data_IF_503676459324
#
_entry.id   IF_503676459324
#
_cell.length_a   1.000
_cell.length_b   1.000
_cell.length_c   1.000
_cell.angle_alpha   90.00
_cell.angle_beta   90.00
_cell.angle_gamma   90.00
#
_symmetry.space_group_name_H-M   'P 1'
#
loop_
_entity.id
_entity.type
_entity.pdbx_description
1 polymer ?
#
# COMPACT_ATOMS: atom_id res chain seq x y z
N UNK A 1 -2.86 -15.20 28.25
CA UNK A 1 -3.32 -13.94 27.34
C UNK A 1 -4.06 -14.76 26.31
N UNK A 2 -5.40 -14.57 26.11
CA UNK A 2 -6.26 -15.22 25.37
C UNK A 2 -5.85 -15.03 23.56
N UNK A 3 -5.92 -16.28 23.02
CA UNK A 3 -5.42 -15.96 21.30
C UNK A 3 -6.64 -16.12 20.77
N UNK A 4 -7.88 -15.49 21.38
CA UNK A 4 -9.67 -15.65 21.20
C UNK A 4 -9.46 -14.19 19.94
N UNK A 5 -8.56 -13.16 19.76
CA UNK A 5 -8.97 -11.80 19.01
C UNK A 5 -8.06 -12.29 17.41
N UNK A 6 -7.25 -13.18 16.90
CA UNK A 6 -6.29 -12.79 15.92
C UNK A 6 -7.23 -13.44 14.90
N UNK A 7 -7.63 -12.67 14.10
CA UNK A 7 -8.83 -13.09 13.17
C UNK A 7 -7.64 -13.57 11.64
N UNK A 8 -6.70 -13.01 11.37
CA UNK A 8 -5.97 -13.73 10.40
C UNK A 8 -4.20 -14.25 10.35
N UNK A 9 -3.93 -14.99 10.09
CA UNK A 9 -2.55 -15.47 9.99
C UNK A 9 -2.44 -15.47 8.57
N UNK A 10 -1.52 -14.67 7.61
CA UNK A 10 -0.94 -14.90 6.35
C UNK A 10 0.15 -15.55 6.45
N UNK A 11 0.44 -16.87 6.03
CA UNK A 11 1.53 -17.80 5.72
C UNK A 11 1.87 -17.71 4.00
N UNK A 12 3.47 -17.58 4.05
CA UNK A 12 3.96 -17.97 2.61
C UNK A 12 4.30 -19.00 2.51
N UNK A 13 4.64 -20.62 2.36
CA UNK A 13 4.95 -21.45 2.40
C UNK A 13 5.52 -21.78 0.65
N UNK A 14 6.35 -21.29 0.02
CA UNK A 14 6.41 -21.43 -1.35
C UNK A 14 7.98 -21.20 -1.73
N UNK A 15 8.52 -22.34 -0.97
CA UNK A 15 10.08 -22.24 -1.96
C UNK A 15 10.58 -23.54 -1.57
N UNK A 16 9.58 -24.18 -2.70
CA UNK A 16 10.36 -25.66 -2.72
C UNK A 16 11.30 -26.14 -4.09
N UNK A 17 12.49 -26.20 -3.46
CA UNK A 17 14.18 -26.49 -3.99
C UNK A 17 13.49 -27.61 -5.64
N UNK A 18 12.94 -26.53 -6.56
CA UNK A 18 12.57 -26.89 -7.78
C UNK A 18 14.63 -27.51 -8.34
N UNK A 19 14.74 -28.65 -7.97
CA UNK A 19 15.74 -29.67 -8.24
C UNK A 19 15.19 -30.43 -9.36
N UNK A 20 14.73 -29.85 -10.49
CA UNK A 20 15.00 -30.92 -11.85
C UNK A 20 16.41 -31.14 -12.39
N UNK A 21 16.64 -32.49 -11.95
CA UNK A 21 18.03 -33.13 -12.36
C UNK A 21 17.61 -33.06 -13.52
N UNK A 22 18.33 -32.82 -14.71
CA UNK A 22 18.37 -33.14 -15.91
C UNK A 22 19.94 -32.96 -16.42
N UNK A 23 20.83 -33.88 -16.22
CA UNK A 23 21.16 -35.14 -16.80
C UNK A 23 22.60 -33.91 -17.89
N UNK A 24 23.77 -34.90 -18.20
CA UNK A 24 24.92 -35.15 -18.42
C UNK A 24 24.72 -34.31 -19.88
N UNK A 25 25.66 -32.89 -19.87
CA UNK A 25 26.47 -33.14 -21.11
C UNK A 25 27.26 -32.07 -20.83
N UNK A 26 29.10 -32.46 -21.32
CA UNK A 26 30.24 -31.52 -21.24
C UNK A 26 29.85 -30.57 -22.41
N UNK A 27 30.56 -29.42 -22.45
CA UNK A 27 31.34 -28.59 -23.45
C UNK A 27 31.69 -27.23 -23.21
N UNK A 28 32.70 -27.11 -23.39
CA UNK A 28 33.26 -25.74 -23.52
C UNK A 28 32.76 -24.80 -24.05
N UNK A 29 32.09 -23.55 -23.37
CA UNK A 29 32.44 -21.79 -24.02
C UNK A 29 32.86 -20.78 -23.07
N UNK A 30 33.52 -19.94 -22.88
CA UNK A 30 34.02 -19.03 -22.48
C UNK A 30 33.70 -17.84 -23.48
N UNK A 31 32.31 -17.42 -22.84
CA UNK A 31 31.69 -16.17 -22.89
C UNK A 31 30.81 -15.13 -21.91
N UNK A 32 31.64 -14.44 -21.20
CA UNK A 32 31.35 -13.75 -19.83
C UNK A 32 30.23 -12.46 -20.61
N UNK A 33 29.28 -12.22 -20.04
CA UNK A 33 28.37 -10.86 -20.70
C UNK A 33 28.12 -10.57 -19.11
N UNK A 34 28.27 -9.28 -19.39
CA UNK A 34 27.28 -8.01 -17.86
C UNK A 34 26.44 -8.91 -16.89
N UNK A 35 27.03 -8.58 -15.75
CA UNK A 35 26.67 -8.90 -14.64
C UNK A 35 25.48 -7.94 -13.74
N UNK A 36 23.81 -8.55 -14.12
CA UNK A 36 22.73 -8.43 -14.49
C UNK A 36 23.29 -8.72 -12.53
N UNK A 37 22.65 -7.60 -11.45
CA UNK A 37 22.56 -8.12 -10.17
C UNK A 37 21.25 -8.88 -10.01
N UNK A 38 20.96 -10.32 -10.19
CA UNK A 38 20.48 -11.32 -10.09
C UNK A 38 20.31 -11.04 -8.27
N UNK A 39 19.37 -10.86 -7.85
CA UNK A 39 19.04 -11.40 -6.41
C UNK A 39 19.43 -12.28 -6.03
N UNK A 40 19.98 -13.02 -4.80
CA UNK A 40 20.67 -14.65 -4.75
C UNK A 40 19.94 -14.93 -4.84
N UNK A 41 19.51 -15.89 -5.91
CA UNK A 41 18.62 -17.71 -5.81
C UNK A 41 19.03 -18.31 -4.97
N UNK A 42 20.26 -18.09 -4.09
CA UNK A 42 20.47 -19.38 -2.74
C UNK A 42 19.97 -18.87 -1.84
N UNK A 43 19.20 -19.35 -1.02
CA UNK A 43 18.78 -19.61 0.60
C UNK A 43 20.03 -19.56 1.25
N UNK A 44 20.38 -18.64 2.13
CA UNK A 44 21.41 -18.76 2.47
C UNK A 44 21.09 -19.62 4.56
N UNK A 45 22.09 -20.15 4.70
CA UNK A 45 22.63 -21.07 5.82
C UNK A 45 21.82 -20.27 6.72
N UNK A 46 21.01 -21.17 7.88
CA UNK A 46 20.45 -20.66 8.76
C UNK A 46 21.92 -20.63 9.86
N UNK A 47 22.41 -20.00 10.59
CA UNK A 47 23.62 -20.81 11.57
C UNK A 47 22.88 -21.57 12.57
N UNK A 48 22.03 -22.22 12.98
CA UNK A 48 21.87 -22.85 14.09
C UNK A 48 21.33 -24.34 13.82
N UNK A 49 21.09 -24.24 12.18
CA UNK A 49 21.02 -25.38 11.37
C UNK A 49 22.15 -26.25 10.92
N UNK A 50 22.51 -27.84 11.15
CA UNK A 50 23.15 -27.97 10.65
C UNK A 50 22.73 -29.09 9.07
N UNK A 51 22.02 -28.27 8.74
CA UNK A 51 21.21 -29.14 7.45
C UNK A 51 20.63 -27.83 6.16
N UNK A 52 20.14 -27.96 4.80
CA UNK A 52 19.69 -27.17 4.01
C UNK A 52 18.34 -26.88 4.99
N UNK A 53 17.64 -26.23 4.01
CA UNK A 53 16.32 -25.99 5.08
C UNK A 53 15.55 -25.64 3.38
N UNK A 54 14.46 -26.89 3.97
CA UNK A 54 13.42 -27.21 2.54
C UNK A 54 12.07 -25.95 2.76
N UNK A 55 12.08 -25.40 3.96
CA UNK A 55 10.78 -24.64 4.17
C UNK A 55 11.01 -23.61 5.77
N UNK A 56 10.25 -22.37 4.98
CA UNK A 56 10.61 -21.50 6.02
C UNK A 56 9.20 -20.71 6.18
N UNK A 57 8.68 -20.34 7.17
CA UNK A 57 7.53 -19.51 7.17
C UNK A 57 7.43 -17.91 7.61
N UNK A 58 7.34 -17.06 7.10
CA UNK A 58 7.26 -15.70 7.65
C UNK A 58 5.84 -15.09 7.59
N UNK A 59 5.23 -15.30 8.55
CA UNK A 59 4.02 -14.57 8.92
C UNK A 59 3.19 -13.65 9.38
N UNK A 60 2.56 -12.57 9.25
CA UNK A 60 1.83 -11.32 10.17
C UNK A 60 0.26 -11.51 10.08
N UNK A 61 0.05 -10.70 11.00
CA UNK A 61 -1.34 -10.95 11.59
C UNK A 61 -1.70 -9.69 12.40
N UNK A 62 -3.15 -9.22 11.78
CA UNK A 62 -3.45 -7.86 12.49
C UNK A 62 -5.25 -8.51 13.38
N UNK A 63 -4.89 -7.48 13.88
CA UNK A 63 -5.91 -7.32 14.93
C UNK A 63 -7.19 -6.65 14.30
N UNK A 64 -8.25 -7.40 13.92
CA UNK A 64 -9.60 -6.81 13.37
C UNK A 64 -10.40 -5.97 13.87
N UNK A 65 -10.40 -6.05 15.66
CA UNK A 65 -11.29 -4.88 16.23
C UNK A 65 -11.22 -3.86 15.86
N UNK A 66 -12.65 -3.12 15.79
CA UNK A 66 -12.33 -1.65 15.19
C UNK A 66 -12.41 -1.48 13.99
N UNK A 67 -12.74 -2.81 12.80
CA UNK A 67 -12.70 -2.09 11.42
C UNK A 67 -13.64 -1.49 11.01
N UNK A 68 -15.06 -1.59 12.07
CA UNK A 68 -15.90 -1.15 11.03
C UNK A 68 -16.32 0.64 12.02
N UNK A 69 -15.58 0.75 12.89
CA UNK A 69 -15.40 1.77 13.41
C UNK A 69 -14.20 2.96 12.72
N UNK A 70 -14.86 4.07 13.08
CA UNK A 70 -14.15 5.12 12.33
C UNK A 70 -13.30 6.04 13.78
N UNK A 71 -12.22 5.98 13.79
CA UNK A 71 -11.54 5.84 14.81
C UNK A 71 -9.83 6.70 14.59
N UNK A 72 -9.40 7.71 14.57
CA UNK A 72 -7.95 8.46 14.11
C UNK A 72 -7.14 7.73 15.26
N UNK A 73 -7.25 7.11 16.13
CA UNK A 73 -6.40 5.96 16.99
C UNK A 73 -5.50 5.41 16.52
N UNK A 74 -4.29 5.87 16.94
CA UNK A 74 -3.05 4.35 16.06
C UNK A 74 -3.09 3.21 17.15
N UNK A 75 -2.91 1.63 16.20
CA UNK A 75 -2.97 0.90 16.54
C UNK A 75 -1.61 0.71 17.95
N UNK A 76 -1.52 0.43 18.77
CA UNK A 76 0.04 0.13 19.94
C UNK A 76 0.65 -0.59 18.72
N UNK A 77 1.63 -0.05 18.89
CA UNK A 77 2.85 -1.37 18.36
C UNK A 77 2.95 -2.91 19.02
N UNK A 78 3.24 -3.93 18.20
CA UNK A 78 3.49 -5.29 18.46
C UNK A 78 4.89 -5.48 18.43
N UNK A 79 5.04 -6.61 19.10
CA UNK A 79 6.47 -7.36 19.20
C UNK A 79 6.44 -8.39 17.97
N UNK A 80 7.38 -8.48 17.42
CA UNK A 80 8.51 -9.19 16.62
C UNK A 80 8.63 -10.45 17.45
N UNK A 81 7.63 -11.89 16.34
CA UNK A 81 7.81 -13.47 17.22
C UNK A 81 8.88 -13.65 16.30
N UNK A 82 10.06 -14.79 17.38
CA UNK A 82 10.67 -15.70 16.72
C UNK A 82 10.51 -17.16 18.10
N UNK A 83 9.62 -17.56 17.83
CA UNK A 83 9.05 -19.01 18.09
C UNK A 83 8.17 -18.01 20.08
N UNK A 84 9.09 -17.14 20.34
CA UNK A 84 8.19 -15.99 21.09
C UNK A 84 8.72 -14.73 21.55
N UNK A 85 8.10 -13.88 22.27
CA UNK A 85 7.99 -12.65 21.58
C UNK A 85 9.46 -11.91 22.23
N UNK A 86 9.84 -10.94 20.96
CA UNK A 86 11.07 -10.04 21.03
C UNK A 86 10.44 -8.90 21.40
N UNK A 87 11.28 -7.84 21.73
CA UNK A 87 11.28 -6.10 21.26
C UNK A 87 10.23 -5.85 20.08
N UNK A 88 9.37 -4.92 20.36
CA UNK A 88 9.07 -3.77 19.62
C UNK A 88 9.46 -3.71 18.48
N UNK A 89 9.45 -3.34 17.09
CA UNK A 89 10.06 -3.00 15.93
C UNK A 89 9.71 -1.53 15.44
N UNK A 90 8.29 -1.12 15.84
CA UNK A 90 6.99 -0.24 15.21
C UNK A 90 6.03 -0.75 14.65
N UNK A 91 6.02 -1.91 14.35
CA UNK A 91 4.54 -2.44 13.56
C UNK A 91 3.85 -2.67 14.41
N UNK A 92 2.64 -2.39 13.43
CA UNK A 92 1.17 -2.24 14.68
C UNK A 92 0.20 -4.04 14.10
N UNK A 93 0.85 -4.68 13.67
CA UNK A 93 0.63 -5.97 13.63
C UNK A 93 2.15 -7.06 13.91
N UNK A 94 1.26 -8.33 14.16
CA UNK A 94 2.48 -9.20 14.61
C UNK A 94 2.79 -9.65 13.66
N UNK A 95 4.45 -9.57 13.80
CA UNK A 95 5.28 -10.20 12.71
C UNK A 95 5.96 -11.35 13.08
N UNK A 96 5.77 -12.50 12.47
CA UNK A 96 6.65 -13.97 13.08
C UNK A 96 7.33 -14.48 11.69
N UNK A 97 8.53 -14.60 12.20
CA UNK A 97 9.36 -15.54 11.42
C UNK A 97 10.30 -16.23 12.03
N UNK A 98 11.43 -17.18 11.40
CA UNK A 98 12.13 -18.13 11.94
C UNK A 98 13.85 -16.95 12.03
N UNK A 99 13.70 -15.90 12.16
CA UNK A 99 14.56 -15.13 12.39
C UNK A 99 16.00 -15.89 13.80
N UNK A 100 17.30 -15.56 13.36
CA UNK A 100 18.06 -16.27 13.79
C UNK A 100 18.55 -14.69 15.52
N UNK A 101 18.53 -15.00 16.53
CA UNK A 101 18.42 -14.07 17.74
C UNK A 101 19.83 -14.31 18.43
N UNK A 102 20.38 -13.56 18.83
CA UNK A 102 20.95 -13.71 19.81
C UNK A 102 20.80 -14.47 21.20
N UNK A 103 21.75 -14.70 22.07
CA UNK A 103 21.75 -15.86 23.05
C UNK A 103 20.78 -14.86 24.16
N UNK A 104 20.88 -13.33 23.93
CA UNK A 104 19.90 -12.79 24.97
C UNK A 104 18.62 -12.81 24.62
N UNK A 105 18.04 -13.32 23.41
CA UNK A 105 16.67 -12.86 23.05
C UNK A 105 16.23 -11.62 23.24
N UNK A 106 16.76 -10.73 23.73
CA UNK A 106 16.05 -9.27 23.72
C UNK A 106 15.98 -8.87 22.41
N UNK A 107 16.78 -9.33 21.15
CA UNK A 107 16.75 -8.37 19.85
C UNK A 107 17.07 -9.56 18.54
N UNK A 108 16.92 -8.99 17.26
CA UNK A 108 17.40 -9.83 16.56
C UNK A 108 18.60 -9.87 15.72
N UNK A 109 19.06 -10.54 15.76
CA UNK A 109 21.00 -10.70 15.10
C UNK A 109 20.77 -10.41 13.55
N UNK A 110 21.46 -9.41 13.98
CA UNK A 110 21.44 -8.15 12.04
C UNK A 110 22.74 -8.27 11.40
N UNK A 111 23.12 -9.69 12.00
CA UNK A 111 25.00 -9.57 10.82
C UNK A 111 24.76 -10.90 10.75
N UNK A 112 23.68 -11.16 9.92
CA UNK A 112 23.73 -12.73 9.40
C UNK A 112 22.78 -12.07 7.63
N UNK A 113 23.14 -13.23 6.81
CA UNK A 113 22.36 -13.18 5.76
C UNK A 113 21.44 -13.93 5.43
N UNK A 114 20.78 -14.40 6.54
CA UNK A 114 19.46 -15.39 6.91
C UNK A 114 18.42 -14.22 7.54
N UNK A 115 18.51 -13.31 8.24
CA UNK A 115 17.10 -12.51 8.49
C UNK A 115 16.97 -11.41 7.33
N UNK A 116 18.48 -10.97 6.56
CA UNK A 116 18.53 -10.11 5.58
C UNK A 116 17.51 -10.54 4.39
N UNK A 117 18.23 -11.70 4.28
CA UNK A 117 17.02 -12.69 3.18
C UNK A 117 15.43 -12.93 3.78
N UNK A 118 15.53 -13.19 4.58
CA UNK A 118 13.89 -13.29 5.46
C UNK A 118 12.83 -11.87 4.73
N UNK A 119 13.25 -10.88 5.48
CA UNK A 119 13.61 -9.10 5.05
C UNK A 119 12.91 -8.83 3.59
N UNK A 120 14.18 -9.23 2.96
CA UNK A 120 13.93 -9.35 1.40
C UNK A 120 12.57 -10.34 0.93
N UNK A 121 11.97 -11.29 1.20
CA UNK A 121 10.78 -11.56 1.62
C UNK A 121 9.42 -11.06 2.27
N UNK A 122 9.48 -10.14 3.05
CA UNK A 122 8.61 -9.69 3.35
C UNK A 122 7.56 -8.65 2.53
N UNK A 123 8.17 -8.17 1.90
CA UNK A 123 7.38 -6.66 1.17
C UNK A 123 5.95 -7.64 0.39
N UNK A 124 6.49 -8.93 -0.04
CA UNK A 124 5.38 -9.58 -0.34
C UNK A 124 4.33 -9.91 0.20
N UNK A 125 4.49 -10.05 1.28
CA UNK A 125 3.02 -9.88 2.72
C UNK A 125 2.67 -9.22 2.74
N UNK A 126 3.20 -7.69 2.65
CA UNK A 126 2.08 -6.41 2.42
C UNK A 126 0.86 -6.64 1.31
N UNK A 127 1.76 -7.22 -0.29
CA UNK A 127 0.56 -7.05 -0.92
C UNK A 127 -0.41 -8.28 -0.56
N UNK A 128 -0.19 -9.62 -0.10
CA UNK A 128 -0.96 -10.61 -0.05
C UNK A 128 -2.18 -9.64 1.45
N UNK A 129 -1.27 -9.14 2.20
CA UNK A 129 -2.49 -8.65 3.18
C UNK A 129 -3.45 -7.59 2.14
N UNK A 130 -3.06 -6.53 1.54
CA UNK A 130 -4.04 -5.86 0.72
C UNK A 130 -5.16 -7.07 -0.05
N UNK A 131 -4.93 -8.13 -0.33
CA UNK A 131 -5.57 -8.74 -1.37
C UNK A 131 -6.77 -9.40 -0.10
N UNK A 132 -6.37 -10.04 0.92
CA UNK A 132 -7.38 -10.46 1.54
C UNK A 132 -8.15 -9.58 2.35
N UNK A 133 -7.57 -8.25 2.58
CA UNK A 133 -8.17 -7.09 3.20
C UNK A 133 -9.71 -6.63 2.36
N UNK A 134 -9.10 -6.80 0.55
CA UNK A 134 -10.23 -6.60 -0.18
C UNK A 134 -11.37 -7.54 -0.13
N UNK A 135 -11.06 -8.98 0.33
CA UNK A 135 -11.92 -9.66 -0.14
C UNK A 135 -12.19 -9.74 1.21
N UNK A 136 -11.99 -9.50 2.11
CA UNK A 136 -12.52 -9.80 3.77
C UNK A 136 -14.01 -9.65 4.38
N UNK A 137 -14.59 -8.64 3.59
CA UNK A 137 -15.66 -8.60 3.68
C UNK A 137 -16.97 -9.42 3.47
N UNK A 138 -16.35 -10.15 2.07
CA UNK A 138 -17.19 -11.11 1.48
C UNK A 138 -16.76 -12.28 2.75
N UNK A 139 -15.51 -12.82 2.87
CA UNK A 139 -14.99 -13.66 3.62
C UNK A 139 -15.59 -13.96 5.26
N UNK A 140 -15.99 -12.98 5.82
CA UNK A 140 -16.92 -12.75 6.68
C UNK A 140 -18.05 -13.15 6.71
N UNK A 141 -19.04 -12.71 5.50
CA UNK A 141 -19.98 -12.67 5.43
C UNK A 141 -20.63 -14.38 5.23
N UNK A 142 -19.52 -14.85 4.32
CA UNK A 142 -19.53 -16.50 4.05
C UNK A 142 -19.27 -17.25 5.51
N UNK A 143 -18.53 -17.24 5.57
CA UNK A 143 -17.92 -17.61 7.16
C UNK A 143 -19.13 -17.91 8.43
N UNK A 144 -20.15 -16.58 8.57
CA UNK A 144 -21.15 -16.05 9.76
C UNK A 144 -20.08 -15.58 10.91
N UNK A 145 -19.14 -15.49 10.72
CA UNK A 145 -18.23 -15.03 12.01
C UNK A 145 -18.68 -13.41 12.48
N UNK A 146 -19.95 -13.08 11.98
CA UNK A 146 -20.08 -12.02 12.97
C UNK A 146 -21.22 -12.17 14.55
N UNK A 147 -21.04 -11.95 15.66
CA UNK A 147 -21.93 -12.24 16.25
C UNK A 147 -22.75 -10.70 16.83
N UNK A 148 -23.09 -11.47 17.39
CA UNK A 148 -24.15 -9.50 17.84
C UNK A 148 -23.29 -8.16 18.10
N UNK A 149 -22.19 -8.15 18.15
CA UNK A 149 -20.88 -7.20 18.28
C UNK A 149 -20.73 -6.76 17.22
N UNK A 150 -20.69 -7.29 15.86
CA UNK A 150 -19.36 -6.83 14.69
C UNK A 150 -20.63 -6.70 13.67
N UNK A 151 -20.42 -5.56 13.19
CA UNK A 151 -21.28 -5.17 12.02
C UNK A 151 -20.26 -5.15 10.66
N UNK A 152 -21.22 -5.92 9.57
CA UNK A 152 -20.21 -6.52 7.97
C UNK A 152 -19.66 -5.23 7.79
N UNK A 153 -17.73 -5.23 7.61
CA UNK A 153 -17.14 -4.18 7.13
C UNK A 153 -17.40 -4.10 5.84
N UNK A 154 -18.06 -2.80 5.02
CA UNK A 154 -17.59 -2.54 3.98
C UNK A 154 -16.22 -2.57 3.65
N UNK A 155 -16.06 -2.87 2.11
CA UNK A 155 -14.53 -2.88 1.02
C UNK A 155 -13.79 -1.47 1.46
N UNK A 156 -14.48 -0.46 1.73
CA UNK A 156 -13.73 0.80 1.84
C UNK A 156 -13.23 0.93 3.14
N UNK A 157 -14.30 0.16 4.61
CA UNK A 157 -13.62 0.11 5.52
C UNK A 157 -12.69 -0.55 6.22
N UNK A 158 -12.56 -2.15 4.93
CA UNK A 158 -11.32 -2.87 5.30
C UNK A 158 -9.98 -1.96 4.63
N UNK A 159 -10.21 -1.44 3.69
CA UNK A 159 -9.01 -1.30 2.99
C UNK A 159 -8.41 0.12 3.67
N UNK A 160 -9.53 1.05 4.03
CA UNK A 160 -8.94 2.00 4.98
C UNK A 160 -7.78 1.30 6.58
N UNK A 161 -8.71 0.01 6.71
CA UNK A 161 -7.89 -0.35 8.18
C UNK A 161 -6.87 -0.57 7.64
N UNK A 162 -6.55 -1.82 6.21
CA UNK A 162 -5.36 -2.12 6.09
C UNK A 162 -4.61 -1.13 5.96
N UNK A 163 -4.72 0.31 5.84
CA UNK A 163 -3.66 1.12 5.48
C UNK A 163 -3.26 1.72 6.54
N UNK A 164 -4.13 1.96 7.81
CA UNK A 164 -3.75 2.15 9.12
C UNK A 164 -2.60 1.33 9.66
N UNK A 165 -2.42 0.08 9.44
CA UNK A 165 -1.46 -0.48 9.69
C UNK A 165 0.08 -0.54 8.68
N UNK A 166 0.12 0.17 7.54
CA UNK A 166 1.22 0.30 7.02
C UNK A 166 2.03 0.71 7.88
N UNK A 167 3.65 0.16 7.54
CA UNK A 167 4.30 1.50 8.72
C UNK A 167 5.09 2.48 7.94
N UNK A 168 4.97 3.35 8.81
CA UNK A 168 5.92 4.80 8.97
C UNK A 168 6.97 4.45 8.83
N UNK A 169 7.58 5.18 7.64
CA UNK A 169 9.31 5.31 7.69
C UNK A 169 9.99 5.61 9.48
N UNK A 170 9.33 6.62 9.72
CA UNK A 170 9.81 7.32 11.04
C UNK A 170 9.85 6.36 12.42
N UNK A 171 8.68 5.62 12.21
CA UNK A 171 8.44 4.86 13.66
C UNK A 171 8.87 3.96 13.86
N UNK A 172 9.41 3.38 12.19
CA UNK A 172 9.70 1.96 12.52
C UNK A 172 11.45 1.79 12.81
N UNK A 173 11.79 0.54 13.43
CA UNK A 173 13.03 0.28 13.85
C UNK A 173 14.19 0.46 12.46
N UNK A 174 15.25 1.34 12.25
CA UNK A 174 16.04 1.35 10.92
C UNK A 174 16.43 0.31 10.24
N UNK A 175 16.28 -0.65 10.70
CA UNK A 175 16.69 -2.30 10.65
C UNK A 175 16.23 -2.66 9.53
N UNK A 176 14.23 -1.99 9.35
CA UNK A 176 13.50 -2.87 8.40
C UNK A 176 13.17 -1.56 7.69
N UNK A 177 13.72 -0.33 7.22
CA UNK A 177 13.51 0.56 6.54
C UNK A 177 13.38 0.08 5.04
N UNK A 178 14.41 -0.55 4.75
CA UNK A 178 14.23 -1.58 3.28
C UNK A 178 13.28 -1.67 3.29
N UNK A 179 12.60 -2.91 4.13
CA UNK A 179 11.09 -3.67 4.00
C UNK A 179 10.26 -2.12 3.91
N UNK A 180 10.02 -1.47 4.89
CA UNK A 180 9.07 -0.11 4.33
C UNK A 180 9.64 0.12 3.12
N UNK A 181 9.92 0.68 2.62
CA UNK A 181 10.65 1.27 1.31
C UNK A 181 10.12 0.17 0.29
N UNK A 182 10.43 -1.06 0.02
CA UNK A 182 9.83 -1.82 -0.42
C UNK A 182 8.31 -1.99 -1.29
N UNK A 183 7.77 -2.48 0.93
CA UNK A 183 6.52 -2.40 0.23
C UNK A 183 5.37 -1.07 0.06
N UNK A 184 6.16 -0.17 -0.05
CA UNK A 184 5.36 1.03 -0.31
C UNK A 184 5.52 0.78 -2.28
N UNK A 185 6.94 0.81 -2.40
CA UNK A 185 6.87 0.60 -3.87
C UNK A 185 5.77 -0.12 -5.04
N UNK A 186 5.96 -1.67 -3.81
CA UNK A 186 4.96 -2.52 -4.31
C UNK A 186 3.60 -2.41 -4.59
N UNK A 187 2.92 -1.86 -3.62
CA UNK A 187 2.01 -1.34 -2.68
C UNK A 187 1.45 -0.39 -4.07
N UNK A 188 2.50 1.04 -4.42
CA UNK A 188 1.76 1.72 -5.15
C UNK A 188 1.53 1.48 -6.69
N UNK A 189 1.64 0.14 -7.09
CA UNK A 189 1.82 -0.31 -8.47
C UNK A 189 0.77 -1.39 -8.51
N UNK A 190 0.20 -1.71 -7.32
CA UNK A 190 -1.36 -2.46 -7.15
C UNK A 190 -2.67 -2.26 -5.88
N UNK A 191 -1.68 -1.27 -5.18
CA UNK A 191 -3.74 -1.10 -4.47
C UNK A 191 -4.29 -0.28 -5.40
N UNK A 192 -5.43 -0.24 -4.83
CA UNK A 192 -7.25 0.40 -5.72
C UNK A 192 -7.35 1.03 -4.58
N UNK A 193 -7.79 2.31 -4.63
CA UNK A 193 -7.94 3.14 -3.15
C UNK A 193 -9.79 4.06 -4.20
N UNK A 194 -10.98 3.98 -2.86
CA UNK A 194 -11.83 4.23 -3.27
C UNK A 194 -12.07 5.65 -3.83
N UNK A 195 -12.41 6.19 -4.94
CA UNK A 195 -12.67 7.58 -5.32
C UNK A 195 -14.03 7.87 -5.46
N UNK A 196 -14.57 8.89 -5.64
CA UNK A 196 -15.91 9.71 -5.86
C UNK A 196 -15.75 9.80 -7.05
N UNK A 197 -16.53 9.38 -8.09
CA UNK A 197 -16.60 9.69 -9.36
C UNK A 197 -18.59 10.44 -9.15
N UNK A 198 -18.70 11.20 -10.75
CA UNK A 198 -20.05 11.96 -10.63
C UNK A 198 -20.44 11.52 -11.57
N UNK A 199 -21.79 11.06 -11.65
CA UNK A 199 -22.08 10.11 -12.98
C UNK A 199 -22.98 11.63 -13.53
N UNK A 200 -23.45 11.28 -14.89
CA UNK A 200 -23.87 12.08 -15.80
C UNK A 200 -25.13 12.86 -15.37
N UNK A 201 -26.02 11.61 -14.61
CA UNK A 201 -27.52 11.93 -13.98
C UNK A 201 -27.40 11.96 -12.39
N UNK A 202 -26.00 12.97 -11.90
CA UNK A 202 -25.84 13.90 -10.80
C UNK A 202 -25.69 12.51 -9.66
N UNK A 203 -25.20 11.14 -9.82
CA UNK A 203 -25.37 10.65 -9.03
C UNK A 203 -23.70 10.27 -8.59
N UNK A 204 -23.10 9.79 -6.96
CA UNK A 204 -21.98 9.47 -6.78
C UNK A 204 -21.91 8.27 -6.95
N UNK A 205 -20.83 7.61 -7.53
CA UNK A 205 -20.45 5.94 -7.65
C UNK A 205 -18.73 5.93 -7.19
N UNK A 206 -18.86 5.07 -6.60
CA UNK A 206 -17.56 4.74 -5.64
C UNK A 206 -16.78 3.82 -7.05
N UNK A 207 -15.43 4.49 -7.62
CA UNK A 207 -14.41 3.87 -8.38
C UNK A 207 -13.40 3.00 -7.74
N UNK A 208 -12.92 2.44 -7.96
CA UNK A 208 -11.38 1.59 -7.06
C UNK A 208 -10.12 2.40 -8.58
N UNK A 209 -9.01 2.83 -8.29
CA UNK A 209 -7.79 3.79 -9.04
C UNK A 209 -7.02 3.41 -8.28
N UNK A 210 -5.45 3.51 -8.62
CA UNK A 210 -4.22 3.53 -8.32
C UNK A 210 -4.14 4.81 -7.66
N UNK A 211 -3.19 4.85 -6.82
CA UNK A 211 -2.96 5.63 -5.99
C UNK A 211 -2.79 7.46 -6.67
N UNK A 212 -1.77 6.44 -8.20
CA UNK A 212 -1.47 7.94 -8.60
C UNK A 212 -2.21 8.66 -9.31
N UNK A 213 -3.93 8.55 -9.59
CA UNK A 213 -4.77 9.18 -9.80
C UNK A 213 -5.71 9.47 -8.34
N UNK A 214 -4.98 9.31 -7.70
CA UNK A 214 -5.77 10.01 -6.51
C UNK A 214 -5.66 11.29 -5.56
N UNK A 215 -6.28 12.41 -5.44
CA UNK A 215 -6.03 13.58 -5.04
C UNK A 215 -6.89 13.29 -3.73
N UNK A 216 -5.85 14.16 -2.75
CA UNK A 216 -6.09 13.92 -1.31
C UNK A 216 -6.56 15.73 -1.05
N UNK A 217 -7.92 16.11 -1.02
CA UNK A 217 -8.08 17.18 -0.23
C UNK A 217 -9.63 16.86 0.88
N UNK A 218 -8.93 17.44 1.68
CA UNK A 218 -9.57 17.58 3.15
C UNK A 218 -10.93 18.42 3.42
N UNK A 219 -10.26 19.96 2.86
CA UNK A 219 -11.55 21.17 3.41
C UNK A 219 -12.38 21.30 1.66
N UNK A 220 -13.82 21.87 1.87
CA UNK A 220 -14.81 21.65 1.25
C UNK A 220 -14.21 23.20 0.32
N UNK A 221 -13.65 24.07 0.11
CA UNK A 221 -12.98 25.04 -0.68
C UNK A 221 -12.13 24.83 -1.65
N UNK A 222 -11.27 23.42 -1.52
CA UNK A 222 -10.49 22.82 -2.79
C UNK A 222 -11.63 22.37 -3.55
N UNK A 223 -12.52 21.83 -3.28
CA UNK A 223 -13.39 20.75 -4.04
C UNK A 223 -14.14 21.66 -4.42
N UNK A 224 -14.58 22.94 -4.06
CA UNK A 224 -15.38 23.67 -4.73
C UNK A 224 -15.26 24.60 -5.60
N UNK A 225 -13.72 24.51 -5.21
CA UNK A 225 -12.78 25.24 -6.64
C UNK A 225 -12.47 24.73 -7.34
N UNK A 226 -12.29 23.12 -7.46
CA UNK A 226 -11.74 22.48 -8.30
C UNK A 226 -12.76 21.29 -8.53
N UNK A 227 -13.21 21.22 -9.62
CA UNK A 227 -14.41 20.38 -9.46
C UNK A 227 -14.09 18.77 -9.94
N UNK A 228 -14.61 17.72 -9.31
CA UNK A 228 -14.75 16.75 -9.67
C UNK A 228 -14.49 16.42 -11.09
N UNK A 229 -15.06 17.27 -11.87
CA UNK A 229 -15.18 16.90 -13.80
C UNK A 229 -13.93 17.77 -13.99
N UNK A 230 -13.17 18.78 -13.63
CA UNK A 230 -11.86 19.61 -14.15
C UNK A 230 -10.56 18.68 -13.82
N UNK A 231 -10.74 18.05 -12.69
CA UNK A 231 -9.79 16.96 -12.10
C UNK A 231 -9.56 15.75 -13.02
N UNK A 232 -10.85 15.40 -13.58
CA UNK A 232 -11.42 14.04 -14.66
C UNK A 232 -10.53 14.57 -15.88
N UNK A 233 -11.10 15.85 -16.35
CA UNK A 233 -11.07 15.96 -17.67
C UNK A 233 -9.15 16.61 -18.32
N UNK A 234 -8.92 16.92 -16.97
CA UNK A 234 -7.70 17.60 -17.51
C UNK A 234 -6.43 16.58 -16.78
N UNK A 235 -6.68 15.82 -15.84
CA UNK A 235 -5.67 15.20 -15.47
C UNK A 235 -5.67 13.86 -14.93
N UNK A 236 -7.28 13.32 -15.26
CA UNK A 236 -7.90 11.54 -15.42
C UNK A 236 -7.52 11.62 -13.84
N UNK A 237 -7.63 12.46 -12.89
CA UNK A 237 -7.45 11.82 -11.58
C UNK A 237 -9.00 12.02 -10.71
N UNK A 238 -9.37 11.68 -9.50
CA UNK A 238 -10.62 11.70 -8.52
C UNK A 238 -9.98 12.48 -7.09
N UNK A 239 -11.00 12.50 -6.82
CA UNK A 239 -11.05 12.68 -5.26
C UNK A 239 -10.98 11.65 -4.16
N UNK A 240 -10.25 11.12 -3.53
CA UNK A 240 -10.00 10.46 -3.09
C UNK A 240 -11.36 10.17 -2.13
N UNK A 241 -12.00 9.21 -1.63
CA UNK A 241 -13.38 9.22 -0.42
C UNK A 241 -12.98 9.56 0.75
N UNK A 242 -13.93 10.18 1.59
CA UNK A 242 -13.92 11.06 2.30
C UNK A 242 -13.34 10.05 3.68
N UNK A 243 -13.80 9.10 3.93
CA UNK A 243 -13.52 7.47 5.04
C UNK A 243 -11.75 7.81 4.61
N UNK A 244 -11.53 7.58 3.88
CA UNK A 244 -10.27 6.96 3.33
C UNK A 244 -9.27 8.40 4.11
N UNK A 245 -9.69 9.70 3.25
CA UNK A 245 -8.51 10.89 3.89
C UNK A 245 -9.11 10.86 4.91
N UNK A 246 -9.92 11.04 5.38
CA UNK A 246 -9.86 11.13 7.18
C UNK A 246 -9.51 10.78 8.30
N UNK A 247 -9.29 9.60 8.07
CA UNK A 247 -8.79 8.40 9.15
C UNK A 247 -7.06 8.25 8.61
N UNK A 248 -6.70 8.04 7.34
CA UNK A 248 -5.36 7.36 7.04
C UNK A 248 -4.22 8.93 6.92
N UNK A 249 -3.07 8.57 7.52
CA UNK A 249 -2.30 9.63 7.93
C UNK A 249 -2.04 10.25 6.11
N UNK A 250 -2.06 11.60 5.71
CA UNK A 250 -1.77 12.30 4.69
C UNK A 250 -0.56 12.42 4.02
N UNK A 251 0.74 11.73 5.05
CA UNK A 251 1.60 11.21 4.49
C UNK A 251 1.78 9.85 3.95
N UNK A 252 1.40 9.09 4.36
CA UNK A 252 1.14 7.35 3.79
C UNK A 252 0.66 7.57 3.16
N UNK A 253 -0.34 7.99 2.18
CA UNK A 253 -1.27 8.17 1.14
C UNK A 253 -0.39 9.10 0.23
N UNK A 254 0.57 9.67 0.51
CA UNK A 254 1.10 10.41 -0.57
C UNK A 254 2.70 9.64 -0.46
N UNK A 255 3.19 8.88 -0.11
CA UNK A 255 3.94 8.04 -0.01
C UNK A 255 3.68 6.62 -0.66
N UNK A 256 2.04 6.22 -0.75
CA UNK A 256 1.43 5.40 -1.70
C UNK A 256 1.35 5.84 -3.45
N UNK A 257 1.84 6.88 -3.54
CA UNK A 257 1.27 8.00 -5.04
C UNK A 257 0.37 8.69 -4.87
N UNK A 258 -0.57 9.27 -3.77
CA UNK A 258 -1.32 9.98 -4.26
C UNK A 258 -1.44 11.46 -4.52
N UNK A 259 -1.88 12.21 -4.31
CA UNK A 259 -1.42 13.66 -4.74
C UNK A 259 -2.13 14.82 -4.25
N UNK A 260 -1.51 15.78 -3.42
CA UNK A 260 -1.99 17.09 -2.67
C UNK A 260 -1.31 18.26 -3.48
N UNK A 261 -2.95 18.74 -3.96
CA UNK A 261 -3.37 19.93 -5.46
C UNK A 261 -2.06 20.97 -4.52
N UNK A 262 -1.06 21.82 -4.99
CA UNK A 262 -0.60 23.03 -4.61
C UNK A 262 -0.89 23.31 -5.58
N UNK A 263 -0.55 25.08 -5.26
CA UNK A 263 -0.71 26.31 -6.22
C UNK A 263 -0.71 26.34 -7.41
N UNK A 264 0.49 26.10 -7.80
CA UNK A 264 0.87 25.49 -9.22
C UNK A 264 -0.05 24.55 -9.70
N UNK A 265 -0.33 23.62 -9.55
CA UNK A 265 -1.51 22.78 -9.97
C UNK A 265 -2.76 23.50 -9.80
N UNK A 266 -3.34 23.96 -9.30
CA UNK A 266 -4.54 24.54 -9.18
C UNK A 266 -4.42 25.63 -10.21
N UNK A 267 -3.50 26.56 -10.38
CA UNK A 267 -3.51 27.86 -11.55
C UNK A 267 -3.46 27.08 -12.77
N UNK A 268 -2.72 25.69 -13.08
CA UNK A 268 -2.73 25.04 -14.44
C UNK A 268 -3.73 24.71 -14.60
N UNK A 269 -4.37 24.18 -13.39
CA UNK A 269 -6.10 23.50 -14.19
C UNK A 269 -6.78 24.61 -14.31
N UNK A 270 -7.14 26.01 -13.35
CA UNK A 270 -7.54 27.04 -13.76
C UNK A 270 -7.53 27.92 -15.42
N UNK A 271 -5.93 27.64 -15.77
CA UNK A 271 -5.45 28.20 -16.79
C UNK A 271 -6.13 26.74 -18.02
N UNK A 272 -5.87 25.97 -17.59
CA UNK A 272 -6.62 24.72 -18.47
C UNK A 272 -7.93 25.00 -19.05
N UNK A 273 -8.64 25.43 -17.73
CA UNK A 273 -10.46 25.90 -18.45
C UNK A 273 -10.65 27.07 -18.63
N UNK A 274 -9.37 27.36 -18.68
CA UNK A 274 -10.30 29.35 -19.32
C UNK A 274 -9.56 29.00 -20.94
N UNK A 275 -8.76 28.19 -21.60
CA UNK A 275 -8.25 27.70 -22.69
C UNK A 275 -9.04 26.78 -23.20
N UNK A 276 -10.17 26.39 -22.29
CA UNK A 276 -10.95 25.40 -23.04
C UNK A 276 -12.20 26.50 -23.55
N UNK A 277 -12.78 27.71 -22.68
CA UNK A 277 -13.42 28.33 -23.14
C UNK A 277 -13.12 29.21 -24.15
N UNK A 278 -11.95 29.90 -24.22
CA UNK A 278 -11.48 30.98 -25.38
C UNK A 278 -11.30 30.14 -27.15
N UNK A 279 -11.25 28.34 -26.57
CA UNK A 279 -11.64 27.46 -28.25
C UNK A 279 -13.06 27.44 -27.97
N UNK A 280 -13.52 27.38 -27.75
CA UNK A 280 -15.25 27.42 -27.83
C UNK A 280 -16.33 28.58 -28.13
N UNK A 281 -15.52 30.06 -27.37
CA UNK A 281 -15.91 30.96 -28.13
C UNK A 281 -15.25 31.88 -28.30
N UNK A 282 -14.21 31.77 -29.60
CA UNK A 282 -13.20 33.06 -29.84
C UNK A 282 -13.97 34.40 -29.85
N UNK A 283 -13.19 34.91 -29.34
CA UNK A 283 -13.63 36.82 -28.87
C UNK A 283 -13.79 37.33 -30.56
N UNK A 284 -15.31 37.24 -30.74
CA UNK A 284 -15.37 38.50 -32.13
C UNK A 284 -14.87 39.41 -31.82
N UNK A 285 -13.89 40.23 -32.54
CA UNK A 285 -13.14 41.26 -32.47
C UNK A 285 -14.34 42.15 -33.38
N UNK A 286 -15.68 42.53 -33.16
CA UNK A 286 -16.35 43.15 -33.78
C UNK A 286 -15.93 44.42 -34.04
N UNK A 287 -15.31 45.11 -35.09
CA UNK A 287 -14.68 45.68 -36.10
C UNK A 287 -15.70 47.00 -35.66
N UNK A 288 -15.13 47.89 -34.25
CA UNK A 288 -16.27 49.21 -33.96
C UNK A 288 -15.99 50.24 -35.42
N UNK A 289 -15.99 50.22 -36.61
CA UNK A 289 -15.93 51.57 -37.24
C UNK A 289 -16.94 52.44 -36.75
N UNK A 290 -15.37 52.99 -36.27
CA UNK A 290 -15.45 54.61 -35.52
C UNK A 290 -16.58 55.54 -36.47
N UNK A 291 -18.03 55.85 -36.05
CA UNK A 291 -18.13 56.68 -36.87
C UNK A 291 -17.99 58.04 -35.68
N UNK A 292 -17.05 58.96 -36.78
CA UNK A 292 -16.60 60.14 -36.37
C UNK A 292 -16.27 60.53 -37.74
N UNK A 293 -15.43 61.89 -38.50
CA UNK A 293 -16.65 63.00 -37.60
C UNK A 293 -16.53 63.82 -39.10
N UNK A 294 -17.72 64.42 -39.55
CA UNK A 294 -18.04 65.54 -40.70
C UNK A 294 -17.66 65.63 -42.44
#
# INVERSE_FOLDING_TARGET
>A
MKLEYWGYLLEINEWKNERKWSGDNDEDDDQKPMENVQQPSVIPKRGDLKGPIDETTIAIAFPLKGITENSTSTFPTQPIFAYLPLRSCGFRFILQADFEIPASRQDLRRDNLWNEWLKSKMPQLMYLAYQQFKQLPELIADLNLMNEHYAQPTAIQAIKFFLKFLPASYEIDPYFQLFVNRSFELLAGVVELPVINMRLNGDKEIIWVPPSQCVIAKDQFTRSMITENLLLTHRNSYYLHDEVVNECNEKLLVALGCRILNIADILQLIESSYRFVDQEYPKNEATIKQGENR
#
